data_IF_961251668470
#
_entry.id   IF_961251668470
#
_cell.length_a   1.000
_cell.length_b   1.000
_cell.length_c   1.000
_cell.angle_alpha   90.00
_cell.angle_beta   90.00
_cell.angle_gamma   90.00
#
_symmetry.space_group_name_H-M   'P 1'
#
loop_
_entity.id
_entity.type
_entity.pdbx_description
1 polymer ?
#
# COMPACT_ATOMS: atom_id res chain seq x y z
N UNK A 1 41.43 -38.07 45.96
CA UNK A 1 41.57 -36.26 46.48
C UNK A 1 42.89 -35.98 45.00
N UNK A 2 42.61 -35.56 44.05
CA UNK A 2 43.66 -35.80 43.04
C UNK A 2 43.29 -34.08 42.79
N UNK A 3 44.42 -33.34 43.02
CA UNK A 3 44.48 -31.79 42.35
C UNK A 3 44.02 -31.80 40.91
N UNK A 4 43.13 -31.26 40.12
CA UNK A 4 43.75 -30.55 38.65
C UNK A 4 44.34 -29.24 38.53
N UNK A 5 45.24 -29.44 38.30
CA UNK A 5 46.32 -28.56 37.84
C UNK A 5 45.54 -27.50 36.16
N UNK A 6 44.56 -26.44 36.95
CA UNK A 6 44.61 -25.41 35.76
C UNK A 6 45.80 -24.96 34.95
N UNK A 7 46.04 -25.63 33.88
CA UNK A 7 47.79 -25.19 33.27
C UNK A 7 46.90 -24.28 32.52
N UNK A 8 46.97 -22.92 32.99
CA UNK A 8 46.58 -21.89 32.61
C UNK A 8 48.58 -21.09 31.44
N UNK A 9 48.23 -22.16 30.06
CA UNK A 9 48.69 -21.70 29.14
C UNK A 9 48.89 -20.54 28.54
N UNK A 10 49.72 -19.56 28.84
CA UNK A 10 49.94 -18.60 28.21
C UNK A 10 49.63 -18.51 26.57
N UNK A 11 48.08 -18.39 26.57
CA UNK A 11 47.86 -18.31 25.20
C UNK A 11 48.48 -17.17 24.39
N UNK A 12 49.81 -18.16 23.20
CA UNK A 12 50.79 -17.04 23.23
C UNK A 12 50.00 -16.10 21.93
N UNK A 13 50.73 -15.17 21.08
CA UNK A 13 49.83 -13.87 20.73
C UNK A 13 49.08 -14.24 19.57
N UNK A 14 49.63 -14.72 18.96
CA UNK A 14 48.74 -15.73 17.82
C UNK A 14 47.74 -16.32 18.00
N UNK A 15 47.07 -16.70 18.99
CA UNK A 15 45.84 -17.07 19.31
C UNK A 15 44.74 -16.07 19.45
N UNK A 16 45.24 -15.02 20.12
CA UNK A 16 44.30 -13.85 20.33
C UNK A 16 44.10 -13.23 19.02
N UNK A 17 45.54 -13.35 17.78
CA UNK A 17 45.02 -12.45 16.35
C UNK A 17 43.87 -13.43 16.02
N UNK A 18 43.85 -14.65 16.04
CA UNK A 18 42.77 -15.41 15.49
C UNK A 18 41.59 -15.76 15.56
N UNK A 19 41.63 -15.27 17.19
CA UNK A 19 40.08 -15.04 18.09
C UNK A 19 39.25 -13.77 17.25
N UNK A 20 40.21 -13.04 17.76
CA UNK A 20 39.37 -11.74 17.55
C UNK A 20 38.89 -11.40 15.65
N UNK A 21 39.68 -12.37 14.78
CA UNK A 21 39.79 -12.22 13.39
C UNK A 21 37.79 -12.97 13.23
N UNK A 22 37.87 -13.68 13.90
CA UNK A 22 36.43 -14.61 14.42
C UNK A 22 35.56 -14.24 14.45
N UNK A 23 36.08 -13.19 16.09
CA UNK A 23 34.85 -12.45 16.21
C UNK A 23 34.21 -11.43 15.17
N UNK A 24 35.37 -10.91 14.61
CA UNK A 24 35.03 -9.01 13.89
C UNK A 24 33.66 -10.30 12.32
N UNK A 25 34.57 -11.48 12.02
CA UNK A 25 33.57 -11.57 10.82
C UNK A 25 32.34 -12.42 11.15
N UNK A 26 32.39 -13.00 12.59
CA UNK A 26 30.70 -13.45 13.06
C UNK A 26 29.67 -11.69 13.30
N UNK A 27 30.69 -11.09 13.76
CA UNK A 27 29.73 -10.04 14.27
C UNK A 27 29.42 -9.03 13.10
N UNK A 28 30.35 -9.20 11.98
CA UNK A 28 29.82 -8.85 10.29
C UNK A 28 28.90 -9.46 10.10
N UNK A 29 28.73 -10.82 10.06
CA UNK A 29 28.19 -11.60 9.83
C UNK A 29 26.40 -11.80 10.35
N UNK A 30 26.75 -11.65 11.48
CA UNK A 30 24.82 -11.22 12.25
C UNK A 30 24.85 -10.19 12.36
N UNK A 31 25.75 -8.73 11.67
CA UNK A 31 25.01 -7.80 11.09
C UNK A 31 24.02 -7.42 10.10
N UNK A 32 24.98 -7.68 8.99
CA UNK A 32 24.30 -8.49 7.78
C UNK A 32 23.04 -9.40 7.69
N UNK A 33 22.88 -10.17 8.61
CA UNK A 33 21.84 -11.05 8.73
C UNK A 33 20.65 -10.54 9.27
N UNK A 34 21.01 -9.52 10.38
CA UNK A 34 19.92 -8.46 11.05
C UNK A 34 19.33 -8.00 10.09
N UNK A 35 20.29 -7.40 9.36
CA UNK A 35 19.55 -6.06 8.40
C UNK A 35 18.75 -6.94 7.60
N UNK A 36 18.77 -8.60 7.16
CA UNK A 36 18.02 -8.88 6.18
C UNK A 36 16.80 -9.04 6.86
N UNK A 37 16.86 -9.49 7.76
CA UNK A 37 15.73 -10.12 8.76
C UNK A 37 14.68 -8.67 9.02
N UNK A 38 15.18 -7.98 9.31
CA UNK A 38 14.16 -6.34 9.24
C UNK A 38 14.01 -6.06 8.01
N UNK A 39 14.55 -5.96 6.56
CA UNK A 39 14.60 -5.57 5.41
C UNK A 39 13.30 -6.85 4.86
N UNK A 40 13.31 -7.75 5.39
CA UNK A 40 12.33 -8.83 5.23
C UNK A 40 10.56 -8.71 5.96
N UNK A 41 11.14 -8.13 7.11
CA UNK A 41 9.86 -7.52 8.07
C UNK A 41 8.87 -6.45 7.78
N UNK A 42 9.97 -5.75 7.31
CA UNK A 42 9.15 -4.61 6.89
C UNK A 42 8.55 -4.51 5.16
N UNK A 43 9.14 -5.64 4.71
CA UNK A 43 8.52 -5.89 3.08
C UNK A 43 7.27 -6.61 2.46
N UNK A 44 6.94 -7.15 3.70
CA UNK A 44 5.45 -8.04 4.13
C UNK A 44 4.52 -6.97 4.40
N UNK A 45 4.40 -6.03 5.48
CA UNK A 45 3.32 -5.11 5.71
C UNK A 45 3.32 -3.82 4.84
N UNK A 46 3.99 -3.62 3.55
CA UNK A 46 3.81 -2.82 2.84
C UNK A 46 3.06 -2.81 1.37
N UNK A 47 3.26 -4.45 1.42
CA UNK A 47 2.49 -5.00 0.22
C UNK A 47 0.69 -5.21 0.85
N UNK A 48 0.54 -5.69 2.34
CA UNK A 48 -0.50 -5.66 2.38
C UNK A 48 -1.29 -4.36 2.40
N UNK A 49 -0.73 -3.76 2.31
CA UNK A 49 -1.56 -2.13 2.23
C UNK A 49 -1.51 -1.61 1.82
N UNK A 50 -0.18 -1.52 0.58
CA UNK A 50 -0.94 -1.83 -0.91
C UNK A 50 -1.94 -2.41 -1.52
N UNK A 51 -1.94 -3.45 -1.00
CA UNK A 51 -3.36 -4.05 -1.66
C UNK A 51 -4.78 -3.68 -1.25
N UNK A 52 -4.79 -3.29 0.35
CA UNK A 52 -5.52 -2.79 0.49
C UNK A 52 -6.01 -0.97 0.05
N UNK A 53 -4.89 -0.24 -0.31
CA UNK A 53 -4.84 0.75 -0.99
C UNK A 53 -5.77 0.51 -2.46
N UNK A 54 -5.31 -0.44 -3.14
CA UNK A 54 -5.63 -0.79 -4.68
C UNK A 54 -7.32 -0.96 -4.09
N UNK A 55 -7.52 -2.14 -3.46
CA UNK A 55 -9.02 -2.78 -3.36
C UNK A 55 -9.95 -1.64 -2.72
N UNK A 56 -9.67 -0.72 -2.00
CA UNK A 56 -9.99 1.02 -1.83
C UNK A 56 -10.54 1.80 -3.10
N UNK A 57 -9.58 1.76 -3.93
CA UNK A 57 -9.33 2.63 -5.04
C UNK A 57 -10.15 2.32 -6.17
N UNK A 58 -10.54 0.86 -5.89
CA UNK A 58 -11.48 0.05 -6.92
C UNK A 58 -12.79 0.01 -6.68
N UNK A 59 -12.98 -0.04 -5.50
CA UNK A 59 -14.15 0.06 -4.81
C UNK A 59 -15.43 1.28 -4.25
N UNK A 60 -14.00 2.14 -4.84
CA UNK A 60 -14.51 3.72 -4.57
C UNK A 60 -15.10 3.91 -6.17
N UNK A 61 -14.09 3.38 -7.69
CA UNK A 61 -14.62 3.87 -8.52
C UNK A 61 -15.87 2.74 -9.01
N UNK A 62 -15.85 2.04 -8.33
CA UNK A 62 -17.50 0.99 -8.50
C UNK A 62 -18.85 1.23 -7.90
N UNK A 63 -18.23 1.91 -6.34
CA UNK A 63 -19.39 2.78 -6.11
C UNK A 63 -19.96 4.10 -7.08
N UNK A 64 -19.00 4.99 -7.38
CA UNK A 64 -18.69 6.31 -8.46
C UNK A 64 -19.59 5.77 -9.60
N UNK A 65 -19.34 4.50 -10.37
CA UNK A 65 -19.70 4.30 -11.64
C UNK A 65 -21.26 3.99 -11.34
N UNK A 66 -21.65 2.72 -10.47
CA UNK A 66 -22.45 2.48 -9.98
C UNK A 66 -23.82 3.69 -10.10
N UNK A 67 -23.48 5.35 -9.60
CA UNK A 67 -24.12 6.31 -9.57
C UNK A 67 -23.94 7.29 -10.75
N UNK A 68 -23.32 7.18 -11.43
CA UNK A 68 -22.72 7.98 -13.03
C UNK A 68 -23.64 6.78 -14.40
N UNK A 69 -23.97 5.34 -13.85
CA UNK A 69 -25.14 4.75 -14.97
C UNK A 69 -25.75 3.69 -13.95
N UNK A 70 -26.88 4.35 -13.57
CA UNK A 70 -27.81 3.61 -12.35
C UNK A 70 -28.76 2.52 -13.41
N UNK A 71 -28.70 1.67 -13.02
CA UNK A 71 -29.74 0.52 -13.62
C UNK A 71 -31.16 1.27 -13.80
N UNK A 72 -31.14 1.28 -14.85
CA UNK A 72 -32.44 2.71 -15.18
C UNK A 72 -33.43 1.45 -15.49
N UNK A 73 -34.98 1.61 -15.77
CA UNK A 73 -35.76 1.26 -16.27
C UNK A 73 -36.33 2.41 -16.63
N UNK A 74 -36.99 3.02 -18.18
CA UNK A 74 -37.29 4.23 -18.73
C UNK A 74 -38.49 5.02 -17.91
N UNK A 75 -38.76 3.93 -17.14
CA UNK A 75 -39.93 5.23 -15.74
C UNK A 75 -39.22 5.76 -14.88
N UNK A 76 -37.83 5.63 -13.80
CA UNK A 76 -37.87 6.32 -12.82
C UNK A 76 -36.02 6.87 -13.19
N UNK A 77 -36.44 8.38 -13.62
CA UNK A 77 -34.96 9.17 -13.94
C UNK A 77 -34.03 9.68 -13.14
N UNK A 78 -34.84 9.48 -11.58
CA UNK A 78 -33.93 9.26 -10.62
C UNK A 78 -33.18 8.63 -9.62
N UNK A 79 -32.21 8.95 -9.30
CA UNK A 79 -31.23 9.99 -9.38
C UNK A 79 -30.35 10.53 -10.84
N UNK A 80 -30.03 11.61 -10.97
CA UNK A 80 -29.99 12.46 -12.36
C UNK A 80 -28.27 11.24 -12.27
N UNK A 81 -27.94 11.20 -13.38
CA UNK A 81 -26.17 10.83 -13.41
C UNK A 81 -25.43 11.56 -12.99
N UNK A 82 -24.30 11.60 -11.67
CA UNK A 82 -23.96 12.67 -10.93
C UNK A 82 -22.70 12.60 -11.33
N UNK A 83 -21.70 12.95 -12.38
CA UNK A 83 -20.29 13.09 -11.84
C UNK A 83 -19.93 14.07 -11.39
N UNK A 84 -19.75 13.93 -10.03
CA UNK A 84 -19.22 14.69 -9.31
C UNK A 84 -17.46 14.75 -9.43
N UNK A 85 -17.47 16.23 -9.05
CA UNK A 85 -15.98 16.60 -9.26
C UNK A 85 -14.46 15.86 -8.14
N UNK A 86 -15.13 16.17 -7.01
CA UNK A 86 -14.32 14.61 -6.14
C UNK A 86 -15.17 14.71 -4.99
N UNK A 87 -15.08 13.34 -4.71
CA UNK A 87 -16.04 12.50 -3.59
C UNK A 87 -15.05 12.01 -2.89
N UNK A 88 -15.00 11.71 -1.28
CA UNK A 88 -14.55 10.83 -0.43
C UNK A 88 -15.46 9.73 -0.37
N UNK A 89 -14.93 9.02 -0.04
CA UNK A 89 -15.63 7.43 0.47
C UNK A 89 -14.69 6.93 1.37
N UNK A 90 -15.40 7.21 3.05
CA UNK A 90 -14.78 5.83 4.18
C UNK A 90 -15.57 4.91 4.44
N UNK A 91 -14.30 3.98 4.40
CA UNK A 91 -14.76 2.20 4.42
C UNK A 91 -14.83 2.07 6.20
N UNK A 92 -15.41 3.09 6.74
CA UNK A 92 -15.46 3.24 8.16
C UNK A 92 -16.23 1.77 8.73
N UNK A 93 -16.61 0.55 9.41
CA UNK A 93 -17.02 -0.17 9.70
C UNK A 93 -16.32 -1.38 8.78
N UNK A 94 -15.53 -1.58 7.66
CA UNK A 94 -15.23 -2.80 7.28
C UNK A 94 -13.90 -2.96 7.35
N UNK A 95 -13.50 -4.51 8.37
CA UNK A 95 -12.68 -4.38 8.73
C UNK A 95 -11.87 -5.36 7.79
N UNK A 96 -11.66 -5.50 6.48
CA UNK A 96 -11.20 -5.48 5.39
C UNK A 96 -9.95 -4.00 5.18
N UNK A 97 -10.72 -3.17 5.13
CA UNK A 97 -10.51 -1.61 4.64
C UNK A 97 -10.29 -0.90 5.57
N UNK A 98 -9.78 -1.41 7.16
CA UNK A 98 -9.79 -0.45 8.13
C UNK A 98 -8.45 0.73 8.10
N UNK A 99 -8.67 1.84 8.28
CA UNK A 99 -7.73 2.70 8.33
C UNK A 99 -7.34 3.28 6.97
N UNK A 100 -8.93 3.25 5.98
CA UNK A 100 -8.11 3.61 4.59
C UNK A 100 -9.53 4.14 3.75
N UNK A 101 -9.16 5.31 2.99
CA UNK A 101 -10.31 5.91 2.34
C UNK A 101 -10.40 6.07 0.76
N UNK A 102 -11.00 6.49 0.07
CA UNK A 102 -10.94 6.57 -1.14
C UNK A 102 -11.42 7.78 -1.52
N UNK A 103 -10.62 8.58 -2.41
CA UNK A 103 -11.33 9.76 -3.17
C UNK A 103 -11.34 9.79 -4.58
N UNK A 104 -12.41 9.69 -5.24
CA UNK A 104 -13.10 9.74 -6.72
C UNK A 104 -13.04 10.81 -7.62
N UNK A 105 -12.60 11.44 -8.51
CA UNK A 105 -13.07 12.58 -9.16
C UNK A 105 -13.46 12.30 -10.87
N UNK A 106 -14.69 13.08 -11.20
CA UNK A 106 -15.31 12.17 -11.98
C UNK A 106 -14.86 13.76 -13.10
N UNK A 107 -14.82 13.45 -14.13
CA UNK A 107 -14.82 14.69 -15.35
C UNK A 107 -15.01 13.91 -16.67
N UNK A 108 -16.13 14.94 -17.23
CA UNK A 108 -16.72 14.96 -18.91
C UNK A 108 -16.03 15.01 -19.86
N UNK A 109 -15.25 14.22 -20.68
CA UNK A 109 -14.22 14.02 -21.52
C UNK A 109 -15.11 13.77 -23.09
N UNK A 110 -15.44 15.03 -24.27
CA UNK A 110 -15.61 14.97 -25.31
C UNK A 110 -15.26 13.82 -26.36
N UNK A 111 -15.36 13.38 -26.62
CA UNK A 111 -14.64 12.12 -27.93
C UNK A 111 -15.21 12.55 -29.00
N UNK A 112 -15.05 12.80 -30.48
CA UNK A 112 -15.70 12.48 -31.46
C UNK A 112 -15.20 11.54 -32.27
N UNK A 113 -16.14 10.31 -32.59
CA UNK A 113 -15.95 9.27 -33.41
C UNK A 113 -16.69 9.22 -34.58
N UNK A 114 -16.40 9.22 -36.31
CA UNK A 114 -17.28 9.34 -37.49
C UNK A 114 -17.89 10.34 -37.54
N UNK A 115 -17.62 11.34 -36.78
CA UNK A 115 -18.00 12.56 -36.82
C UNK A 115 -19.12 13.14 -35.96
N UNK A 116 -19.32 11.98 -35.43
CA UNK A 116 -20.44 12.04 -34.21
C UNK A 116 -19.76 12.17 -32.48
N UNK A 117 -20.07 13.17 -32.17
CA UNK A 117 -19.84 13.74 -30.82
C UNK A 117 -20.59 12.81 -29.45
N UNK A 118 -19.87 12.13 -28.76
CA UNK A 118 -20.14 11.57 -27.64
C UNK A 118 -19.56 11.97 -26.62
N UNK A 119 -20.46 12.20 -25.19
CA UNK A 119 -20.23 12.48 -23.39
C UNK A 119 -19.44 11.16 -23.56
N UNK A 120 -18.11 11.44 -23.16
CA UNK A 120 -17.38 10.43 -22.43
C UNK A 120 -17.19 10.83 -20.51
N UNK A 121 -17.40 9.91 -19.97
CA UNK A 121 -16.96 10.25 -18.51
C UNK A 121 -15.52 9.71 -18.25
N UNK A 122 -14.41 10.55 -17.41
CA UNK A 122 -13.32 9.74 -17.06
C UNK A 122 -13.35 10.05 -15.29
N UNK A 123 -13.15 8.60 -15.04
CA UNK A 123 -13.30 8.56 -13.45
C UNK A 123 -11.93 8.00 -12.88
N UNK A 124 -11.48 9.19 -12.23
CA UNK A 124 -10.27 8.85 -11.36
C UNK A 124 -10.60 8.60 -9.52
N UNK A 125 -10.08 7.14 -9.53
CA UNK A 125 -10.11 6.79 -7.63
C UNK A 125 -8.92 6.89 -7.07
N UNK A 126 -8.21 7.51 -6.06
CA UNK A 126 -7.28 7.75 -5.05
C UNK A 126 -7.92 7.04 -3.85
N UNK A 127 -7.30 5.29 -3.97
CA UNK A 127 -7.26 4.68 -2.28
C UNK A 127 -6.06 5.06 -1.87
N UNK A 128 -6.50 5.37 -0.35
CA UNK A 128 -5.31 5.51 0.62
C UNK A 128 -5.50 4.98 1.92
N UNK A 129 -4.33 4.10 2.44
CA UNK A 129 -4.73 3.48 3.57
C UNK A 129 -3.40 3.93 4.35
N UNK A 130 -3.97 4.16 5.86
CA UNK A 130 -2.54 4.04 6.62
C UNK A 130 -2.85 5.61 7.26
N UNK A 131 -1.96 6.50 7.75
CA UNK A 131 -2.36 7.84 8.77
C UNK A 131 -0.73 8.60 8.39
N UNK A 132 -0.90 9.53 8.54
CA UNK A 132 0.65 10.46 8.12
C UNK A 132 1.20 10.85 9.29
N UNK A 133 1.53 9.93 10.64
CA UNK A 133 1.65 9.72 11.99
C UNK A 133 3.19 9.42 12.05
N UNK A 134 4.00 10.34 11.13
CA UNK A 134 5.36 9.94 11.31
C UNK A 134 6.07 10.54 12.66
N UNK A 135 5.47 10.76 13.97
CA UNK A 135 5.65 11.20 15.18
C UNK A 135 6.08 10.28 16.06
N UNK A 136 5.59 8.73 15.91
CA UNK A 136 5.24 7.92 16.96
C UNK A 136 6.27 7.23 16.59
N UNK A 137 6.39 5.59 17.96
CA UNK A 137 7.78 5.07 18.34
C UNK A 137 7.39 3.90 16.88
N UNK A 138 6.50 4.01 16.07
CA UNK A 138 6.23 3.18 15.02
C UNK A 138 5.33 4.31 13.78
N UNK A 139 6.57 4.19 13.23
CA UNK A 139 5.96 5.28 12.03
C UNK A 139 5.27 4.60 11.21
N UNK A 140 3.72 4.95 11.13
CA UNK A 140 2.99 4.42 9.84
C UNK A 140 2.85 4.87 8.86
N UNK A 141 3.28 4.74 8.18
CA UNK A 141 3.74 4.71 6.43
C UNK A 141 1.87 4.88 5.73
N UNK A 142 1.81 5.88 5.25
CA UNK A 142 0.53 5.86 4.63
C UNK A 142 0.80 5.46 2.65
N UNK A 143 0.19 4.38 2.20
CA UNK A 143 0.31 4.03 0.98
C UNK A 143 -1.12 4.72 0.59
N UNK A 144 -0.56 5.07 -0.91
CA UNK A 144 -1.79 5.49 -1.69
C UNK A 144 -1.66 4.77 -3.39
N UNK A 145 -2.77 4.61 -3.72
CA UNK A 145 -2.75 3.74 -5.23
C UNK A 145 -3.82 4.48 -5.48
N UNK A 146 -3.86 4.93 -7.00
CA UNK A 146 -4.92 5.60 -8.29
C UNK A 146 -5.04 4.57 -8.89
N UNK A 147 -6.38 4.71 -9.33
CA UNK A 147 -6.80 3.68 -10.90
C UNK A 147 -7.65 4.90 -11.65
N UNK A 148 -7.77 4.87 -13.00
CA UNK A 148 -8.31 5.64 -13.96
C UNK A 148 -9.22 5.04 -14.65
N UNK A 149 -10.39 4.88 -15.02
CA UNK A 149 -11.21 4.49 -16.01
C UNK A 149 -11.86 5.46 -16.72
N UNK A 150 -12.33 5.04 -18.00
CA UNK A 150 -12.90 5.74 -19.35
C UNK A 150 -14.54 5.00 -19.62
N UNK A 151 -15.29 5.79 -19.40
CA UNK A 151 -16.81 5.32 -19.86
C UNK A 151 -16.97 6.33 -20.84
N UNK A 152 -18.04 5.41 -22.02
CA UNK A 152 -18.15 6.08 -22.81
C UNK A 152 -19.65 5.77 -23.23
N UNK A 153 -20.98 7.03 -22.80
CA UNK A 153 -21.92 6.55 -23.40
C UNK A 153 -22.54 5.88 -24.85
N UNK A 154 -22.46 4.64 -24.94
CA UNK A 154 -22.70 4.27 -25.80
C UNK A 154 -24.19 4.34 -26.85
N UNK A 155 -24.22 5.63 -28.05
CA UNK A 155 -25.13 6.39 -28.63
C UNK A 155 -25.95 5.10 -29.50
#
# INVERSE_FOLDING_TARGET
MFPERRQSKKMGGSALMIALFVIVVMAMLAAAMGRFLLDSSEKNTVEVRSVRALLAAQSGLEVALYRLFPNRTAAQPQPPAVCESSRTISFTGNSGLVDCQAVVQCRTVTTTYNGVTSTGYRLESVGSCGNDNLDGASPDFRVSRTLMVEAYDGG
#
